data_IF_899373365220
#
_entry.id   IF_899373365220
#
_cell.length_a   1.000
_cell.length_b   1.000
_cell.length_c   1.000
_cell.angle_alpha   90.00
_cell.angle_beta   90.00
_cell.angle_gamma   90.00
#
_symmetry.space_group_name_H-M   'P 1'
#
loop_
_entity.id
_entity.type
_entity.pdbx_description
1 polymer ?
#
# COMPACT_ATOMS: atom_id res chain seq x y z
N UNK A 1 -17.80 -16.74 17.54
CA UNK A 1 -17.51 -15.85 16.74
C UNK A 1 -16.25 -16.30 15.86
N UNK A 2 -16.40 -15.94 14.50
CA UNK A 2 -15.21 -15.96 13.26
C UNK A 2 -13.99 -14.73 13.59
N UNK A 3 -12.80 -15.15 13.14
CA UNK A 3 -11.83 -14.14 13.04
C UNK A 3 -11.52 -13.83 11.25
N UNK A 4 -11.89 -13.13 10.64
CA UNK A 4 -11.52 -13.00 8.76
C UNK A 4 -9.85 -11.89 8.77
N UNK A 5 -9.32 -12.74 8.03
CA UNK A 5 -8.31 -11.85 7.06
C UNK A 5 -8.78 -11.27 6.11
N UNK A 6 -9.14 -9.79 6.28
CA UNK A 6 -9.38 -9.07 4.97
C UNK A 6 -8.46 -8.47 4.30
N UNK A 7 -8.35 -8.87 3.34
CA UNK A 7 -6.87 -8.81 2.48
C UNK A 7 -7.57 -8.49 0.49
N UNK A 8 -7.21 -7.86 -0.08
CA UNK A 8 -7.60 -7.40 -1.58
C UNK A 8 -7.09 -8.94 -2.69
N UNK A 9 -7.63 -9.10 -3.68
CA UNK A 9 -7.37 -9.92 -4.58
C UNK A 9 -6.15 -9.37 -5.00
N UNK A 10 -5.59 -8.33 -5.25
CA UNK A 10 -4.63 -8.30 -5.86
C UNK A 10 -3.07 -8.58 -5.12
N UNK A 11 -2.04 -8.97 -4.78
CA UNK A 11 -1.14 -9.27 -4.64
C UNK A 11 0.21 -8.39 -4.61
N UNK A 12 0.21 -6.91 -4.31
CA UNK A 12 1.22 -6.04 -5.73
C UNK A 12 2.73 -5.95 -4.54
N UNK A 13 3.67 -5.91 -4.90
CA UNK A 13 4.91 -5.21 -4.50
C UNK A 13 4.49 -3.69 -5.28
N UNK A 14 5.76 -2.75 -4.14
CA UNK A 14 5.67 -1.58 -4.28
C UNK A 14 6.14 -0.68 -5.96
N UNK A 15 6.97 -1.59 -6.43
CA UNK A 15 7.40 -1.32 -7.93
C UNK A 15 6.27 -1.63 -9.51
N UNK A 16 5.15 -2.67 -8.42
CA UNK A 16 3.93 -2.83 -9.57
C UNK A 16 2.88 -2.09 -9.45
N UNK A 17 2.69 -1.37 -7.70
CA UNK A 17 2.37 -0.39 -7.44
C UNK A 17 2.52 1.06 -8.39
N UNK A 18 3.81 1.43 -8.50
CA UNK A 18 4.32 2.69 -9.03
C UNK A 18 3.65 2.45 -10.80
N UNK A 19 4.22 1.25 -11.24
CA UNK A 19 3.82 1.35 -12.41
C UNK A 19 2.53 1.27 -12.73
N UNK A 20 1.65 0.92 -11.91
CA UNK A 20 -0.15 1.02 -12.56
C UNK A 20 -0.04 2.65 -12.23
N UNK A 21 0.51 3.10 -11.18
CA UNK A 21 0.49 4.67 -11.03
C UNK A 21 0.68 5.98 -12.23
N UNK A 22 2.19 5.18 -12.81
CA UNK A 22 2.48 5.62 -14.01
C UNK A 22 1.90 5.73 -15.35
N UNK A 23 1.29 4.74 -14.92
CA UNK A 23 -0.05 4.67 -16.20
C UNK A 23 -1.33 5.20 -15.89
N UNK A 24 -1.48 5.61 -14.96
CA UNK A 24 -2.74 6.54 -14.61
C UNK A 24 -2.10 8.22 -14.88
N UNK A 25 -0.96 8.43 -14.17
CA UNK A 25 -0.76 10.27 -14.50
C UNK A 25 -0.08 10.35 -15.55
N UNK A 26 0.40 9.15 -16.28
CA UNK A 26 1.08 9.53 -17.72
C UNK A 26 2.64 9.98 -17.80
N UNK A 27 3.13 9.92 -16.71
CA UNK A 27 4.52 10.11 -15.92
C UNK A 27 4.85 9.26 -15.24
N UNK A 28 6.63 8.57 -15.89
CA UNK A 28 7.34 7.45 -14.95
C UNK A 28 7.03 7.93 -13.62
N UNK A 29 7.02 6.65 -12.64
CA UNK A 29 7.07 6.81 -11.10
C UNK A 29 7.76 5.61 -10.79
N UNK A 30 8.57 5.81 -10.07
CA UNK A 30 9.56 4.71 -9.66
C UNK A 30 9.43 4.34 -8.13
N UNK A 31 9.35 3.08 -7.59
CA UNK A 31 9.35 3.19 -6.06
C UNK A 31 11.05 3.22 -5.86
N UNK A 32 11.27 3.64 -5.01
CA UNK A 32 12.58 3.77 -4.21
C UNK A 32 12.62 3.45 -2.50
N UNK A 33 12.85 2.14 -2.36
CA UNK A 33 13.39 1.86 -1.15
C UNK A 33 14.11 2.36 0.01
N UNK A 34 13.94 2.53 0.96
CA UNK A 34 14.66 3.48 2.17
C UNK A 34 14.79 2.70 2.92
N UNK A 35 15.60 3.04 4.34
CA UNK A 35 16.09 2.41 5.46
C UNK A 35 14.75 2.80 6.08
N UNK A 36 14.05 2.15 7.38
CA UNK A 36 12.92 2.79 8.04
C UNK A 36 13.31 4.18 9.00
N UNK A 37 14.46 4.88 9.53
CA UNK A 37 14.91 5.16 9.90
C UNK A 37 14.97 6.92 8.99
N UNK A 38 15.18 6.74 7.79
CA UNK A 38 15.69 7.52 7.04
C UNK A 38 14.12 7.87 5.99
N UNK A 39 13.26 6.74 6.26
CA UNK A 39 11.89 7.06 5.67
C UNK A 39 11.03 8.02 6.47
N UNK A 40 11.59 7.47 7.95
CA UNK A 40 10.67 8.30 8.98
C UNK A 40 11.08 10.07 9.14
N UNK A 41 12.74 10.04 8.74
CA UNK A 41 13.24 11.46 8.15
C UNK A 41 12.62 12.14 7.27
N UNK A 42 12.35 11.51 6.05
CA UNK A 42 11.85 12.24 4.86
C UNK A 42 9.91 12.86 5.13
N UNK A 43 9.66 11.41 5.87
CA UNK A 43 7.84 11.83 6.01
C UNK A 43 8.21 13.33 7.36
N UNK A 44 8.79 13.14 8.23
CA UNK A 44 9.26 14.43 8.90
C UNK A 44 9.14 15.60 8.27
N UNK A 45 10.77 15.70 7.43
CA UNK A 45 11.01 16.67 6.52
C UNK A 45 9.86 17.23 5.75
N UNK A 46 9.07 16.33 5.27
CA UNK A 46 8.08 16.62 4.38
C UNK A 46 6.41 17.25 4.93
N UNK A 47 6.69 17.04 6.37
CA UNK A 47 6.03 18.35 7.60
C UNK A 47 4.92 17.26 8.14
N UNK A 48 5.10 15.90 8.12
CA UNK A 48 4.36 15.34 9.03
C UNK A 48 4.61 15.24 10.29
N UNK A 49 4.00 15.19 11.57
CA UNK A 49 4.50 15.01 12.90
C UNK A 49 5.18 13.84 12.83
N UNK A 50 6.38 13.78 13.81
CA UNK A 50 7.27 12.83 13.86
C UNK A 50 6.48 11.63 14.48
N UNK A 51 5.20 11.20 15.36
CA UNK A 51 4.67 9.79 15.20
C UNK A 51 3.92 9.16 14.49
N UNK A 52 3.68 10.22 13.46
CA UNK A 52 3.25 9.72 12.45
C UNK A 52 4.27 9.65 11.79
N UNK A 53 4.81 10.12 11.46
CA UNK A 53 6.31 9.72 10.42
C UNK A 53 6.59 8.63 10.72
N UNK A 54 6.88 8.04 12.03
CA UNK A 54 7.11 6.96 12.69
C UNK A 54 6.12 5.77 12.96
N UNK A 55 5.33 5.90 12.98
CA UNK A 55 3.91 4.51 12.61
C UNK A 55 4.11 4.09 11.26
N UNK A 56 3.84 5.09 9.84
CA UNK A 56 4.10 5.37 8.84
C UNK A 56 5.24 4.07 8.48
N UNK A 57 6.59 4.50 8.62
CA UNK A 57 8.14 4.00 8.57
C UNK A 57 7.94 2.66 8.72
N UNK A 58 7.34 2.45 10.11
CA UNK A 58 6.76 0.95 10.55
C UNK A 58 6.22 0.10 10.23
N UNK A 59 4.80 0.61 9.71
CA UNK A 59 4.04 0.00 8.58
C UNK A 59 4.85 -0.39 7.61
N UNK A 60 5.21 0.05 6.55
CA UNK A 60 5.92 0.13 5.70
C UNK A 60 7.31 -1.11 5.53
N UNK A 61 7.94 -1.09 6.89
CA UNK A 61 9.12 -1.96 7.48
C UNK A 61 8.20 -3.31 7.27
N UNK A 62 6.97 -3.22 8.27
CA UNK A 62 6.37 -4.41 8.28
C UNK A 62 5.94 -5.14 7.08
N UNK A 63 5.73 -4.39 5.50
CA UNK A 63 5.33 -4.89 4.64
C UNK A 63 6.39 -5.90 3.86
N UNK A 64 7.71 -5.64 4.10
CA UNK A 64 8.75 -6.36 3.58
C UNK A 64 8.56 -8.09 4.03
N UNK A 65 8.19 -8.44 5.43
CA UNK A 65 8.13 -8.92 6.51
C UNK A 65 7.12 -9.56 5.70
N UNK A 66 5.99 -9.38 5.40
CA UNK A 66 4.53 -10.09 4.94
C UNK A 66 3.23 -9.14 5.78
N UNK A 67 3.83 -8.24 6.72
CA UNK A 67 2.78 -8.06 7.81
C UNK A 67 0.98 -7.50 7.03
N UNK A 68 1.27 -6.96 5.84
CA UNK A 68 0.23 -6.97 4.95
C UNK A 68 -0.55 -8.29 3.71
N UNK A 69 0.02 -9.15 3.84
CA UNK A 69 0.35 -9.93 3.26
C UNK A 69 -1.03 -11.44 3.48
N UNK A 70 -1.58 -11.03 2.68
CA UNK A 70 -2.97 -12.35 3.22
C UNK A 70 -3.35 -13.26 2.00
N UNK A 71 -3.91 -14.45 2.05
CA UNK A 71 -3.95 -15.04 0.86
C UNK A 71 -5.51 -16.50 1.90
N UNK A 72 -6.00 -15.65 2.63
CA UNK A 72 -7.09 -16.07 2.79
C UNK A 72 -8.26 -16.34 1.92
N UNK A 73 -8.57 -15.07 0.63
CA UNK A 73 -9.58 -15.38 0.23
C UNK A 73 -11.10 -14.48 1.47
N UNK A 74 -10.78 -13.91 2.11
CA UNK A 74 -12.14 -13.96 3.40
C UNK A 74 -12.69 -12.68 2.69
N UNK A 75 -12.66 -11.81 2.43
CA UNK A 75 -12.63 -10.30 1.61
C UNK A 75 -13.61 -10.78 0.46
N UNK A 76 -13.37 -11.45 0.14
CA UNK A 76 -14.21 -11.84 -1.46
C UNK A 76 -15.28 -12.44 -1.07
N UNK A 77 -15.09 -13.63 0.03
CA UNK A 77 -16.29 -14.34 0.36
C UNK A 77 -17.32 -13.62 0.93
N UNK A 78 -16.71 -13.02 1.78
CA UNK A 78 -18.05 -11.95 2.65
C UNK A 78 -18.63 -11.19 1.76
N UNK A 79 -17.74 -10.54 0.39
CA UNK A 79 -18.45 -9.16 0.07
C UNK A 79 -18.60 -10.19 -1.38
N UNK A 80 -19.01 -11.14 -1.13
CA UNK A 80 -19.71 -12.25 -2.80
C UNK A 80 -19.20 -11.13 -4.23
N UNK A 81 -18.09 -10.94 -3.81
CA UNK A 81 -17.58 -10.31 -5.85
C UNK A 81 -16.04 -9.88 -5.28
N UNK A 82 -15.32 -10.09 -6.32
CA UNK A 82 -13.71 -9.58 -6.37
C UNK A 82 -13.66 -7.92 -5.43
N UNK A 83 -12.72 -7.79 -4.94
CA UNK A 83 -12.08 -6.80 -4.30
C UNK A 83 -12.00 -5.74 -6.10
N UNK A 84 -12.12 -3.95 -4.93
CA UNK A 84 -11.57 -3.34 -6.17
C UNK A 84 -10.17 -3.14 -6.83
N UNK A 85 -9.65 -3.50 -8.35
CA UNK A 85 -8.33 -3.33 -8.49
C UNK A 85 -7.97 -1.94 -8.28
N UNK A 86 -6.61 -2.11 -7.97
CA UNK A 86 -5.80 -0.30 -7.30
C UNK A 86 -5.63 0.73 -8.77
N UNK A 87 -6.06 -0.30 -9.42
CA UNK A 87 -5.32 0.63 -10.99
C UNK A 87 -7.00 1.80 -11.00
N UNK A 88 -8.24 1.23 -10.55
CA UNK A 88 -9.37 1.57 -10.43
C UNK A 88 -9.41 2.70 -9.47
N UNK A 89 -9.10 2.37 -8.25
CA UNK A 89 -8.57 3.14 -7.29
C UNK A 89 -7.53 4.55 -7.62
N UNK A 90 -6.66 4.10 -8.26
CA UNK A 90 -5.69 5.14 -8.87
C UNK A 90 -6.46 6.13 -9.32
N UNK A 91 -7.35 5.73 -10.68
CA UNK A 91 -7.76 6.52 -11.70
C UNK A 91 -8.83 7.69 -11.18
N UNK A 92 -9.60 7.25 -9.94
CA UNK A 92 -10.75 8.29 -9.05
C UNK A 92 -9.94 9.42 -8.17
N UNK A 93 -8.62 8.92 -7.89
CA UNK A 93 -8.23 9.64 -7.17
C UNK A 93 -7.11 10.91 -7.50
N UNK A 94 -7.16 10.76 -8.61
CA UNK A 94 -6.41 11.72 -9.70
C UNK A 94 -7.41 13.38 -10.33
N UNK A 95 -8.24 13.41 -9.59
CA UNK A 95 -9.25 14.25 -10.14
C UNK A 95 -9.15 15.69 -9.27
#
# INVERSE_FOLDING_TARGET
GAVYELGGDERLTYEQLAEALSVVVGSPVSYKDLPQDEYAALLEGAGLPAPVAQMLADSDAGVATGALDTQSGDLQKLIGRTSTPVATVLAVSTS
#
